data_IF_484529639262
#
_entry.id   IF_484529639262
#
_cell.length_a   1.000
_cell.length_b   1.000
_cell.length_c   1.000
_cell.angle_alpha   90.00
_cell.angle_beta   90.00
_cell.angle_gamma   90.00
#
_symmetry.space_group_name_H-M   'P 1'
#
loop_
_entity.id
_entity.type
_entity.pdbx_description
1 polymer ?
#
# COMPACT_ATOMS: atom_id res chain seq x y z
N UNK A 1 -2.39 4.93 38.98
CA UNK A 1 -2.30 5.26 37.74
C UNK A 1 -2.75 4.01 36.50
N UNK A 2 -4.09 4.59 35.91
CA UNK A 2 -5.00 3.02 35.19
C UNK A 2 -3.93 2.78 33.66
N UNK A 3 -3.69 1.72 33.89
CA UNK A 3 -2.98 1.06 33.06
C UNK A 3 -4.14 0.70 31.52
N UNK A 4 -3.91 1.11 30.81
CA UNK A 4 -4.56 1.04 29.25
C UNK A 4 -4.12 -0.66 28.60
N UNK A 5 -4.78 -1.25 28.73
CA UNK A 5 -5.53 -2.48 27.76
C UNK A 5 -5.62 -2.51 26.82
N UNK A 6 -5.36 -2.94 25.79
CA UNK A 6 -5.95 -3.51 24.37
C UNK A 6 -6.79 -4.53 24.72
N UNK A 7 -8.39 -4.51 24.66
CA UNK A 7 -9.15 -5.79 24.59
C UNK A 7 -8.77 -7.07 23.61
N UNK A 8 -8.01 -6.46 22.64
CA UNK A 8 -8.12 -7.73 21.34
C UNK A 8 -6.83 -8.62 21.77
N UNK A 9 -5.74 -7.91 22.29
CA UNK A 9 -4.38 -8.44 22.09
C UNK A 9 -3.61 -8.30 23.40
N UNK A 10 -4.67 -8.15 24.79
CA UNK A 10 -4.05 -7.66 26.19
C UNK A 10 -2.65 -6.77 25.95
N UNK A 11 -2.46 -6.29 25.71
CA UNK A 11 -1.19 -6.05 25.76
C UNK A 11 -1.54 -4.36 26.25
N UNK A 12 -0.58 -3.69 27.39
CA UNK A 12 -0.67 -2.75 28.41
C UNK A 12 0.17 -1.27 27.73
N UNK A 13 -0.79 -0.33 28.10
CA UNK A 13 -0.24 1.09 27.07
C UNK A 13 -0.10 1.90 28.56
N UNK A 14 1.48 2.94 28.57
CA UNK A 14 1.21 3.61 29.80
C UNK A 14 0.10 5.25 29.29
N UNK A 15 -0.74 5.37 28.46
CA UNK A 15 -1.60 6.50 28.19
C UNK A 15 -2.58 5.64 26.86
N UNK A 16 -3.80 6.82 27.24
CA UNK A 16 -5.00 6.27 26.00
C UNK A 16 -4.46 6.57 24.57
N UNK A 17 -3.52 7.34 24.46
CA UNK A 17 -3.13 7.53 23.13
C UNK A 17 -2.13 6.59 22.54
N UNK A 18 -1.51 5.95 23.46
CA UNK A 18 -0.71 4.81 23.06
C UNK A 18 -1.64 3.51 22.48
N UNK A 19 -2.79 3.56 23.89
CA UNK A 19 -3.40 2.41 23.55
C UNK A 19 -4.21 2.58 22.05
N UNK A 20 -4.56 3.84 21.51
CA UNK A 20 -5.33 4.39 20.55
C UNK A 20 -4.51 4.47 18.95
N UNK A 21 -2.99 4.44 19.52
CA UNK A 21 -2.10 4.23 18.33
C UNK A 21 -2.16 2.24 17.97
N UNK A 22 -1.76 2.07 19.54
CA UNK A 22 -1.89 0.48 19.17
C UNK A 22 -2.90 -0.45 18.45
N UNK A 23 -4.27 0.43 18.69
CA UNK A 23 -5.70 0.15 17.90
C UNK A 23 -5.56 0.11 16.72
N UNK A 24 -5.14 1.51 16.36
CA UNK A 24 -5.04 1.82 14.70
C UNK A 24 -4.48 1.13 13.76
N UNK A 25 -2.90 0.85 14.48
CA UNK A 25 -2.23 0.41 13.73
C UNK A 25 -2.12 -1.55 13.85
N UNK A 26 -2.65 -2.28 15.14
CA UNK A 26 -3.00 -3.83 15.37
C UNK A 26 -4.15 -3.75 15.16
N UNK A 27 -5.08 -3.09 15.21
CA UNK A 27 -6.96 -3.59 15.35
C UNK A 27 -7.60 -2.68 14.79
N UNK A 28 -6.61 -2.01 13.47
CA UNK A 28 -7.80 -0.89 12.72
C UNK A 28 -9.28 -1.37 12.78
N UNK A 29 -9.57 -0.46 13.41
CA UNK A 29 -11.23 -0.67 13.26
C UNK A 29 -11.69 -0.32 12.04
N UNK A 30 -11.47 -0.61 10.93
CA UNK A 30 -12.89 -0.63 9.40
C UNK A 30 -14.19 -0.24 10.39
N UNK A 31 -14.10 0.89 10.07
CA UNK A 31 -15.66 1.67 10.15
C UNK A 31 -16.59 0.92 9.39
N UNK A 32 -17.53 -0.08 9.77
CA UNK A 32 -18.45 -0.83 8.75
C UNK A 32 -19.55 0.29 8.60
N UNK A 33 -19.85 0.92 7.51
CA UNK A 33 -20.90 1.72 7.40
C UNK A 33 -22.09 0.50 7.19
N UNK A 34 -23.27 0.83 7.61
CA UNK A 34 -24.63 0.62 8.06
C UNK A 34 -24.66 -0.84 7.73
N UNK A 35 -24.67 -2.56 7.73
CA UNK A 35 -24.38 -3.74 7.70
C UNK A 35 -26.10 -3.75 7.22
N UNK A 36 -26.63 -3.83 6.71
CA UNK A 36 -28.31 -3.93 6.46
C UNK A 36 -28.37 -5.58 7.24
N UNK A 37 -28.92 -5.17 8.66
CA UNK A 37 -28.90 -6.13 9.41
C UNK A 37 -30.33 -6.77 9.12
N UNK A 38 -30.83 -6.84 7.60
CA UNK A 38 -31.78 -7.86 7.03
C UNK A 38 -31.23 -8.74 6.45
N UNK A 39 -31.48 -9.64 7.32
CA UNK A 39 -31.06 -11.24 7.06
C UNK A 39 -31.76 -11.52 5.64
N UNK A 40 -31.06 -11.30 4.35
CA UNK A 40 -31.43 -11.67 3.13
C UNK A 40 -30.96 -12.45 3.14
N UNK A 41 -31.57 -13.55 2.84
CA UNK A 41 -30.75 -14.64 2.81
C UNK A 41 -29.87 -14.45 0.85
N UNK A 42 -29.07 -14.34 0.69
CA UNK A 42 -28.60 -14.24 -0.44
C UNK A 42 -27.84 -15.53 -1.09
N UNK A 43 -28.46 -15.80 -2.24
CA UNK A 43 -27.90 -17.38 -2.81
C UNK A 43 -26.24 -16.82 -3.41
N UNK A 44 -25.32 -17.36 -3.79
CA UNK A 44 -23.79 -17.33 -4.41
C UNK A 44 -23.26 -18.38 -5.08
N UNK A 45 -22.94 -18.04 -6.26
CA UNK A 45 -22.49 -19.15 -7.44
C UNK A 45 -21.00 -19.02 -7.48
N UNK A 46 -19.97 -19.61 -7.04
CA UNK A 46 -18.55 -19.70 -7.43
C UNK A 46 -18.54 -19.85 -8.59
N UNK A 47 -16.98 -19.89 -8.89
CA UNK A 47 -16.44 -19.80 -10.40
C UNK A 47 -16.25 -21.16 -10.51
N UNK A 48 -16.20 -22.57 -11.60
CA UNK A 48 -15.91 -24.01 -11.12
C UNK A 48 -14.84 -23.95 -11.77
N UNK A 49 -13.93 -23.64 -11.72
CA UNK A 49 -12.11 -23.45 -12.50
C UNK A 49 -11.33 -22.66 -11.62
N UNK A 50 -11.93 -21.39 -10.38
CA UNK A 50 -10.82 -20.94 -9.65
C UNK A 50 -11.57 -20.66 -8.38
N UNK A 51 -11.37 -21.46 -7.60
CA UNK A 51 -11.65 -21.73 -6.80
C UNK A 51 -10.59 -21.44 -5.14
N UNK A 52 -9.71 -20.84 -5.55
CA UNK A 52 -8.55 -20.29 -4.78
C UNK A 52 -7.92 -21.15 -3.89
N UNK A 53 -7.75 -22.47 -4.37
CA UNK A 53 -7.26 -23.50 -3.48
C UNK A 53 -5.54 -23.07 -2.84
N UNK A 54 -5.83 -23.63 -1.37
CA UNK A 54 -4.49 -22.97 -0.71
C UNK A 54 -3.14 -24.19 -1.36
N UNK A 55 -2.11 -23.45 -1.80
CA UNK A 55 -0.83 -24.28 -2.09
C UNK A 55 -0.10 -23.29 -0.99
N UNK A 56 1.04 -24.94 -1.08
CA UNK A 56 2.14 -24.38 0.15
C UNK A 56 3.37 -23.59 -0.87
N UNK A 57 4.52 -23.26 -0.78
CA UNK A 57 5.65 -22.69 -1.77
C UNK A 57 6.30 -23.77 -2.72
N UNK A 58 6.06 -24.69 -2.71
CA UNK A 58 6.52 -25.72 -3.26
C UNK A 58 5.27 -26.14 -4.48
N UNK A 59 4.00 -25.84 -4.53
CA UNK A 59 2.76 -26.02 -5.39
C UNK A 59 2.75 -27.46 -4.90
N UNK A 60 2.19 -27.78 -3.10
CA UNK A 60 1.30 -28.61 -2.81
C UNK A 60 0.15 -28.00 -2.06
N UNK A 61 -0.39 -29.16 -2.16
CA UNK A 61 -1.73 -28.59 -1.57
C UNK A 61 -1.78 -28.75 -0.26
N UNK A 62 -2.21 -27.51 1.01
CA UNK A 62 -2.43 -27.21 2.00
C UNK A 62 -4.22 -27.54 2.14
N UNK A 63 -4.39 -28.39 3.43
CA UNK A 63 -5.95 -28.69 3.64
C UNK A 63 -6.35 -27.20 4.02
N UNK A 64 -7.33 -26.95 3.73
CA UNK A 64 -8.32 -26.18 3.51
C UNK A 64 -8.35 -25.53 5.30
N UNK A 65 -8.53 -25.96 6.02
CA UNK A 65 -8.08 -25.94 7.89
C UNK A 65 -7.09 -25.60 8.48
N UNK A 66 -6.30 -25.43 7.78
CA UNK A 66 -4.76 -24.83 8.32
C UNK A 66 -5.09 -23.35 8.46
N UNK A 67 -4.75 -22.64 9.28
CA UNK A 67 -4.45 -21.68 9.02
C UNK A 67 -2.77 -21.06 8.48
N UNK A 68 -2.68 -19.81 7.69
CA UNK A 68 -1.81 -19.23 7.60
C UNK A 68 -0.76 -19.41 8.47
N UNK A 69 0.92 -19.48 8.39
CA UNK A 69 1.51 -19.19 9.14
C UNK A 69 1.95 -17.57 9.57
N UNK A 70 1.09 -18.04 10.79
CA UNK A 70 1.51 -16.37 11.78
C UNK A 70 2.94 -15.97 11.56
N UNK A 71 2.83 -14.99 10.86
CA UNK A 71 3.53 -13.86 11.00
C UNK A 71 4.50 -13.78 12.23
N UNK A 72 5.11 -14.13 12.81
CA UNK A 72 5.45 -14.36 14.29
C UNK A 72 6.18 -12.94 14.86
N UNK A 73 5.80 -12.09 15.13
CA UNK A 73 6.43 -10.56 15.27
C UNK A 73 7.53 -11.51 16.70
N UNK A 74 8.74 -11.00 16.50
CA UNK A 74 9.48 -11.04 17.77
C UNK A 74 9.26 -10.68 18.78
N UNK A 75 9.18 -11.24 20.00
CA UNK A 75 8.76 -9.93 21.07
C UNK A 75 9.32 -9.27 21.18
N UNK A 76 9.15 -7.77 21.99
CA UNK A 76 9.31 -6.87 21.81
C UNK A 76 10.53 -6.09 22.79
N UNK A 77 10.88 -7.71 23.69
CA UNK A 77 12.03 -7.60 24.14
C UNK A 77 13.72 -7.72 23.27
N UNK A 78 13.41 -8.53 22.41
CA UNK A 78 14.16 -9.05 21.43
C UNK A 78 14.50 -7.60 20.51
N UNK A 79 16.09 -7.59 20.22
CA UNK A 79 16.58 -6.61 19.35
C UNK A 79 15.80 -6.89 18.03
N UNK A 80 15.54 -8.24 17.48
CA UNK A 80 15.15 -8.58 15.91
C UNK A 80 13.74 -7.58 15.92
N UNK A 81 13.00 -7.57 17.47
CA UNK A 81 11.54 -6.93 17.11
C UNK A 81 12.00 -5.12 16.72
N UNK A 82 12.79 -4.53 16.70
CA UNK A 82 13.07 -3.38 16.47
C UNK A 82 13.93 -3.00 15.61
N UNK A 83 14.71 -3.90 14.66
CA UNK A 83 15.10 -3.89 13.24
C UNK A 83 14.16 -3.29 12.31
N UNK A 84 14.97 -2.01 11.38
CA UNK A 84 16.48 -2.13 11.36
C UNK A 84 17.12 -0.98 12.54
N UNK A 85 16.11 -0.44 13.61
CA UNK A 85 16.64 0.32 14.77
C UNK A 85 17.14 -0.74 15.28
N UNK A 86 18.67 -0.27 16.29
CA UNK A 86 18.93 -0.21 17.67
C UNK A 86 18.07 -1.09 18.78
N UNK A 87 16.99 -0.37 19.12
CA UNK A 87 16.29 -0.97 20.08
C UNK A 87 15.31 0.07 20.00
N UNK A 88 14.53 -0.16 21.46
CA UNK A 88 12.79 0.43 20.98
C UNK A 88 13.12 2.02 20.63
N UNK A 89 14.02 2.57 22.09
CA UNK A 89 14.25 4.13 22.21
C UNK A 89 14.35 4.46 20.88
N UNK A 90 15.33 4.13 19.85
CA UNK A 90 15.52 4.56 18.82
C UNK A 90 14.44 4.50 18.32
N UNK A 91 13.69 3.26 17.88
CA UNK A 91 12.56 2.90 16.94
C UNK A 91 11.35 4.37 17.26
N UNK A 92 11.18 4.57 18.52
CA UNK A 92 10.29 5.29 19.03
C UNK A 92 10.92 6.97 19.10
N UNK A 93 12.27 6.98 18.71
CA UNK A 93 12.48 8.66 18.68
C UNK A 93 11.97 8.96 16.95
N UNK A 94 12.39 8.00 16.61
CA UNK A 94 12.36 7.77 14.87
C UNK A 94 10.86 8.52 14.54
N UNK A 95 9.71 7.47 15.07
CA UNK A 95 8.88 7.31 15.05
C UNK A 95 8.07 8.79 15.52
N UNK A 96 8.43 9.19 16.81
CA UNK A 96 7.94 10.28 17.14
C UNK A 96 8.38 11.81 16.17
N UNK A 97 9.45 11.73 15.87
CA UNK A 97 10.49 12.96 15.21
C UNK A 97 9.50 12.74 13.73
N UNK A 98 9.68 12.19 13.49
CA UNK A 98 9.24 11.37 11.56
C UNK A 98 7.75 11.45 11.67
N UNK A 99 7.16 10.22 12.34
CA UNK A 99 5.69 10.30 12.15
C UNK A 99 4.85 10.93 12.69
N UNK A 100 4.77 11.77 13.85
CA UNK A 100 3.72 12.61 14.74
C UNK A 100 4.24 13.95 14.52
N UNK A 101 5.31 14.05 14.58
CA UNK A 101 6.17 15.42 15.03
C UNK A 101 6.43 16.06 13.55
N UNK A 102 6.80 15.35 12.85
CA UNK A 102 6.89 15.56 10.89
C UNK A 102 8.16 16.85 11.06
N UNK A 103 8.90 16.45 12.13
CA UNK A 103 9.91 17.57 12.64
C UNK A 103 10.89 17.84 11.35
N UNK A 104 11.53 19.06 10.55
CA UNK A 104 12.16 19.59 10.01
C UNK A 104 13.89 19.07 10.21
N UNK A 105 14.87 18.64 9.57
CA UNK A 105 16.16 18.31 9.84
C UNK A 105 16.69 19.19 10.81
N UNK A 106 16.65 20.82 11.02
CA UNK A 106 16.84 21.55 11.73
C UNK A 106 16.66 21.64 13.07
N UNK A 107 15.10 21.01 13.39
CA UNK A 107 14.74 20.97 14.66
C UNK A 107 14.91 19.24 15.51
N UNK A 108 15.29 18.02 14.22
CA UNK A 108 15.51 16.93 14.98
C UNK A 108 17.31 16.79 15.02
N UNK A 109 17.95 18.10 14.67
CA UNK A 109 19.10 18.17 15.31
C UNK A 109 19.13 18.79 16.19
N UNK A 110 18.66 19.96 16.57
CA UNK A 110 18.60 20.96 17.37
C UNK A 110 18.01 20.05 18.94
N UNK A 111 16.95 19.21 18.88
CA UNK A 111 16.70 18.27 20.28
C UNK A 111 17.56 17.15 20.34
N UNK A 112 18.47 16.41 19.43
CA UNK A 112 19.55 15.82 19.40
C UNK A 112 21.22 16.54 20.39
N UNK A 113 20.91 17.55 19.96
CA UNK A 113 21.99 18.93 20.57
C UNK A 113 21.31 19.14 21.97
N UNK A 114 20.09 19.58 22.18
CA UNK A 114 19.69 19.25 23.80
C UNK A 114 19.61 18.17 24.75
N UNK A 115 19.17 16.71 23.89
CA UNK A 115 19.56 15.94 25.08
C UNK A 115 20.92 15.49 24.73
N UNK A 116 21.75 15.50 23.91
CA UNK A 116 23.37 15.32 24.16
C UNK A 116 23.98 16.34 25.43
N UNK A 117 23.67 17.41 25.54
CA UNK A 117 23.82 18.51 26.38
C UNK A 117 23.13 17.87 27.89
N UNK A 118 22.20 17.66 28.03
CA UNK A 118 21.35 16.95 29.29
C UNK A 118 22.28 15.68 29.57
N UNK A 119 22.42 15.22 29.10
CA UNK A 119 23.03 13.53 29.45
C UNK A 119 24.42 13.66 30.28
N UNK A 120 25.42 14.78 29.57
CA UNK A 120 26.42 15.07 29.76
C UNK A 120 26.93 15.34 31.02
N UNK A 121 25.37 16.50 31.78
CA UNK A 121 25.09 16.64 33.07
C UNK A 121 25.14 15.60 33.83
N UNK A 122 24.28 13.92 33.43
CA UNK A 122 24.51 12.87 33.83
C UNK A 122 25.61 11.80 33.78
N UNK A 123 26.59 12.16 33.21
CA UNK A 123 28.28 11.38 32.64
C UNK A 123 27.52 10.59 31.26
N UNK A 124 26.34 10.73 30.79
CA UNK A 124 25.97 10.31 29.34
C UNK A 124 26.27 10.01 28.66
N UNK A 125 26.59 9.75 27.04
CA UNK A 125 26.87 9.98 25.92
C UNK A 125 26.24 9.54 25.07
N UNK A 126 25.42 8.56 24.91
CA UNK A 126 24.15 8.09 24.41
C UNK A 126 23.31 8.56 23.66
N UNK A 127 23.19 9.53 22.53
CA UNK A 127 22.09 10.26 21.94
C UNK A 127 21.08 8.80 21.10
N UNK A 128 19.75 8.69 20.70
CA UNK A 128 19.60 7.91 20.20
C UNK A 128 19.93 7.88 18.42
N UNK A 129 20.13 8.80 18.01
CA UNK A 129 21.01 9.35 16.84
C UNK A 129 22.40 10.25 16.82
N UNK A 130 23.01 10.39 15.72
CA UNK A 130 24.34 10.95 15.64
C UNK A 130 23.74 12.02 15.35
N UNK A 131 22.83 12.47 14.31
CA UNK A 131 22.53 13.56 13.83
C UNK A 131 21.07 12.94 12.65
N UNK A 132 20.47 14.02 12.72
CA UNK A 132 18.88 13.75 11.15
C UNK A 132 19.20 12.43 10.48
N UNK A 133 20.64 12.99 9.69
CA UNK A 133 20.88 11.91 8.79
C UNK A 133 21.06 10.25 8.92
N UNK A 134 21.41 10.09 10.47
CA UNK A 134 21.27 8.63 10.89
C UNK A 134 20.41 8.26 11.02
N UNK A 135 19.16 9.39 10.88
CA UNK A 135 17.59 8.94 11.51
C UNK A 135 16.76 8.33 10.36
N UNK A 136 17.47 9.06 9.43
CA UNK A 136 17.06 9.15 7.98
C UNK A 136 17.38 8.02 7.56
N UNK A 137 18.94 7.73 7.37
CA UNK A 137 19.00 6.19 7.04
C UNK A 137 18.87 4.78 7.37
N UNK A 138 18.45 5.29 9.14
CA UNK A 138 17.64 3.84 9.80
C UNK A 138 16.30 3.77 8.76
N UNK A 139 15.68 5.02 9.10
CA UNK A 139 14.03 4.82 8.22
C UNK A 139 14.03 4.71 6.92
N UNK A 140 15.02 4.41 6.40
CA UNK A 140 15.36 4.30 4.47
C UNK A 140 15.50 3.35 4.60
N UNK A 141 16.45 1.96 5.91
CA UNK A 141 16.91 0.85 5.47
C UNK A 141 15.75 -0.18 6.22
N UNK A 142 14.34 0.57 6.35
CA UNK A 142 13.01 -0.56 6.79
C UNK A 142 12.91 -1.46 5.57
N UNK A 143 13.48 -2.89 5.25
CA UNK A 143 12.34 -3.39 4.48
C UNK A 143 11.00 -4.21 4.57
N UNK A 144 10.78 -4.07 5.27
CA UNK A 144 9.22 -4.78 5.67
C UNK A 144 8.12 -3.68 4.95
N UNK A 145 7.63 -3.97 3.67
CA UNK A 145 6.65 -3.40 2.99
C UNK A 145 7.18 -2.28 1.86
N UNK A 146 8.82 -2.82 1.77
CA UNK A 146 9.41 -2.31 0.93
C UNK A 146 9.40 -2.48 -0.75
N UNK A 147 8.68 -1.66 -1.04
CA UNK A 147 8.50 -1.52 -2.62
C UNK A 147 9.45 -0.21 -3.08
N UNK A 148 10.66 -0.17 -3.24
CA UNK A 148 11.33 1.24 -3.40
C UNK A 148 10.94 2.00 -4.99
N UNK A 149 11.24 2.84 -5.14
CA UNK A 149 10.84 3.65 -5.96
C UNK A 149 12.25 3.29 -7.26
N UNK A 150 11.78 3.34 -8.38
CA UNK A 150 12.52 3.35 -9.43
C UNK A 150 12.53 5.04 -10.54
N UNK A 151 13.49 5.53 -10.28
CA UNK A 151 13.02 6.89 -11.34
C UNK A 151 13.85 6.42 -12.52
N UNK A 152 13.39 6.54 -13.86
CA UNK A 152 13.87 7.03 -15.14
C UNK A 152 13.56 8.43 -15.39
N UNK A 153 14.48 8.65 -16.29
CA UNK A 153 14.78 10.24 -17.17
C UNK A 153 14.33 10.15 -18.48
N UNK A 154 13.73 10.29 -18.75
CA UNK A 154 12.47 10.18 -19.76
C UNK A 154 12.81 11.58 -20.88
N UNK A 155 12.61 11.77 -22.16
CA UNK A 155 12.92 12.93 -22.91
C UNK A 155 12.61 12.45 -24.42
N UNK A 156 11.81 13.47 -25.22
CA UNK A 156 11.69 13.74 -26.26
C UNK A 156 12.79 13.14 -26.90
N UNK A 157 13.17 11.88 -28.32
CA UNK A 157 13.71 11.75 -29.03
C UNK A 157 13.38 11.86 -30.42
N UNK A 158 12.63 12.38 -30.65
CA UNK A 158 11.78 12.68 -32.15
C UNK A 158 12.19 13.45 -32.82
N UNK A 159 12.13 14.36 -34.30
CA UNK A 159 12.74 14.94 -34.86
C UNK A 159 12.51 16.32 -33.71
N UNK A 160 13.22 17.72 -34.12
CA UNK A 160 13.39 18.70 -33.32
C UNK A 160 12.82 20.10 -33.99
N UNK A 161 11.80 20.81 -34.57
CA UNK A 161 11.47 21.84 -35.24
C UNK A 161 12.55 23.01 -34.73
N UNK A 162 13.38 24.12 -35.56
CA UNK A 162 14.33 24.92 -35.55
C UNK A 162 14.18 25.50 -33.95
N UNK A 163 13.05 26.02 -32.97
CA UNK A 163 12.99 26.77 -32.33
C UNK A 163 11.93 25.42 -31.70
N UNK A 164 12.65 24.48 -30.97
CA UNK A 164 11.52 23.48 -30.33
C UNK A 164 11.41 24.01 -29.21
N UNK A 165 9.85 23.62 -28.54
CA UNK A 165 9.03 23.98 -27.20
C UNK A 165 10.09 23.30 -26.47
N UNK A 166 9.92 23.78 -25.06
CA UNK A 166 10.45 23.18 -23.75
C UNK A 166 10.71 21.84 -23.84
N UNK A 167 9.38 21.29 -23.66
CA UNK A 167 8.64 20.00 -23.63
C UNK A 167 9.44 19.09 -24.48
N UNK A 168 10.09 19.29 -25.79
CA UNK A 168 10.98 18.70 -26.56
C UNK A 168 12.50 18.68 -25.72
N UNK A 169 12.76 19.46 -25.37
CA UNK A 169 13.95 19.51 -24.83
C UNK A 169 14.68 19.12 -23.46
N UNK A 170 13.55 19.04 -22.51
CA UNK A 170 13.55 19.48 -20.95
C UNK A 170 13.65 17.35 -20.70
N UNK A 171 14.33 17.23 -19.77
CA UNK A 171 14.18 15.59 -19.06
C UNK A 171 13.30 15.52 -18.02
N UNK A 172 12.58 14.53 -18.17
CA UNK A 172 11.61 14.39 -17.10
C UNK A 172 11.52 12.97 -16.42
N UNK A 173 11.46 13.17 -15.23
CA UNK A 173 11.52 12.08 -13.87
C UNK A 173 10.07 11.21 -14.12
N UNK A 174 10.10 9.89 -14.03
CA UNK A 174 9.31 9.24 -14.44
C UNK A 174 9.40 8.00 -13.27
N UNK A 175 9.03 8.37 -12.42
CA UNK A 175 8.79 7.21 -10.81
C UNK A 175 8.02 6.25 -10.65
N UNK A 176 8.44 5.09 -10.73
CA UNK A 176 7.29 3.68 -11.13
C UNK A 176 8.12 2.90 -9.95
N UNK A 177 6.83 2.14 -9.41
CA UNK A 177 7.24 0.83 -8.05
C UNK A 177 6.73 -0.44 -8.76
N UNK A 178 7.67 -1.75 -8.39
CA UNK A 178 6.78 -2.64 -9.11
C UNK A 178 5.65 -3.35 -8.69
N UNK A 179 4.67 -3.45 -9.70
CA UNK A 179 3.62 -3.70 -9.43
C UNK A 179 3.08 -4.81 -8.47
N UNK A 180 3.82 -5.99 -9.11
CA UNK A 180 3.56 -7.57 -8.70
C UNK A 180 4.23 -7.27 -7.10
N UNK A 181 5.25 -6.56 -6.62
CA UNK A 181 5.24 -6.34 -5.18
C UNK A 181 4.36 -5.56 -4.39
N UNK A 182 4.30 -4.63 -5.32
CA UNK A 182 3.05 -4.15 -4.39
C UNK A 182 2.08 -4.48 -4.01
N UNK A 183 1.51 -5.35 -4.79
CA UNK A 183 0.13 -6.35 -4.94
C UNK A 183 0.67 -7.62 -3.69
N UNK A 184 1.61 -8.42 -4.31
CA UNK A 184 2.02 -9.21 -3.46
C UNK A 184 2.44 -8.59 -2.18
N UNK A 185 2.73 -7.33 -1.37
CA UNK A 185 2.32 -6.72 0.18
C UNK A 185 1.01 -6.76 0.00
N UNK A 186 0.46 -6.30 -0.52
CA UNK A 186 -0.83 -6.02 0.40
C UNK A 186 -2.07 -7.40 0.19
N UNK A 187 -1.41 -8.11 -0.52
CA UNK A 187 -2.18 -10.08 -0.75
C UNK A 187 -1.57 -10.43 0.61
N UNK A 188 -0.59 -9.77 1.34
CA UNK A 188 -0.06 -10.43 2.31
C UNK A 188 -0.53 -9.47 3.97
N UNK A 189 -1.41 -8.40 3.45
CA UNK A 189 -1.46 -7.87 4.71
C UNK A 189 -2.94 -8.48 5.27
N UNK A 190 -2.76 -8.95 6.57
CA UNK A 190 -4.05 -8.79 7.25
C UNK A 190 -4.90 -8.20 8.19
N UNK A 191 -4.48 -6.85 7.16
CA UNK A 191 -5.36 -6.00 7.67
C UNK A 191 -7.41 -5.92 7.35
N UNK A 192 -7.24 -6.30 5.84
CA UNK A 192 -8.27 -6.71 5.36
C UNK A 192 -8.85 -7.62 5.19
N UNK A 193 -8.36 -8.57 6.74
CA UNK A 193 -8.81 -10.08 6.47
C UNK A 193 -10.61 -9.67 6.71
N UNK A 194 -11.37 -10.93 6.15
CA UNK A 194 -12.76 -10.29 6.38
C UNK A 194 -13.37 -9.87 5.33
N UNK A 195 -12.47 -9.02 4.03
CA UNK A 195 -12.94 -8.18 3.50
C UNK A 195 -12.34 -8.46 2.18
N UNK A 196 -12.09 -9.89 1.70
CA UNK A 196 -11.58 -9.94 0.57
C UNK A 196 -12.41 -10.82 -0.11
N UNK A 197 -12.81 -11.22 -1.33
CA UNK A 197 -12.74 -12.07 -1.78
C UNK A 197 -12.14 -13.08 -2.45
N UNK A 198 -11.72 -14.41 -2.91
CA UNK A 198 -11.36 -15.17 -3.12
C UNK A 198 -11.83 -15.62 -4.50
N UNK A 199 -12.88 -15.75 -4.86
CA UNK A 199 -13.16 -16.80 -5.50
C UNK A 199 -14.23 -15.76 -6.82
N UNK A 200 -13.90 -15.70 -7.79
CA UNK A 200 -15.45 -14.72 -9.12
C UNK A 200 -16.99 -15.35 -8.68
N UNK A 201 -17.52 -14.94 -8.39
CA UNK A 201 -18.93 -15.06 -7.90
C UNK A 201 -20.42 -14.68 -8.35
N UNK A 202 -21.34 -15.07 -8.50
CA UNK A 202 -22.69 -14.76 -8.42
C UNK A 202 -23.21 -14.36 -7.56
N UNK A 203 -24.14 -13.57 -7.68
CA UNK A 203 -24.70 -13.36 -6.11
C UNK A 203 -26.13 -12.73 -6.25
N UNK A 204 -27.57 -13.54 -5.92
CA UNK A 204 -28.66 -13.07 -6.26
C UNK A 204 -29.31 -12.76 -4.81
N UNK A 205 -30.03 -11.92 -4.53
CA UNK A 205 -30.96 -11.34 -3.68
C UNK A 205 -32.35 -12.50 -3.73
N UNK A 206 -33.23 -12.22 -2.75
CA UNK A 206 -34.37 -13.40 -2.05
C UNK A 206 -35.47 -13.36 -2.78
N UNK A 207 -35.20 -12.02 -4.57
CA UNK A 207 -36.28 -12.22 -5.56
C UNK A 207 -35.66 -12.59 -6.78
N UNK A 208 -34.34 -13.52 -6.62
CA UNK A 208 -33.96 -14.23 -7.50
C UNK A 208 -32.98 -12.52 -8.54
N UNK A 209 -33.32 -12.21 -8.07
CA UNK A 209 -32.44 -10.73 -8.83
C UNK A 209 -30.85 -10.66 -8.93
N UNK A 210 -30.04 -10.58 -9.89
CA UNK A 210 -28.74 -10.39 -10.33
C UNK A 210 -28.42 -9.16 -9.29
N UNK A 211 -27.50 -9.23 -8.18
CA UNK A 211 -27.24 -8.23 -7.23
C UNK A 211 -25.23 -8.28 -7.72
N UNK A 212 -24.63 -6.92 -8.20
CA UNK A 212 -22.97 -6.56 -8.06
C UNK A 212 -22.77 -5.76 -6.96
N UNK A 213 -22.33 -6.89 -5.80
CA UNK A 213 -21.76 -5.87 -4.83
C UNK A 213 -20.43 -5.65 -4.59
N UNK A 214 -19.30 -6.21 -5.41
CA UNK A 214 -17.94 -6.22 -5.29
C UNK A 214 -17.44 -6.31 -6.86
N UNK A 215 -16.06 -6.03 -7.04
CA UNK A 215 -15.52 -6.70 -8.33
C UNK A 215 -15.48 -7.91 -9.12
N UNK A 216 -15.15 -8.48 -8.02
CA UNK A 216 -15.81 -10.28 -7.61
C UNK A 216 -16.71 -10.88 -8.50
N UNK A 217 -18.06 -9.99 -8.16
CA UNK A 217 -19.69 -10.64 -8.20
C UNK A 217 -19.63 -10.11 -9.92
N UNK A 218 -18.41 -9.42 -10.80
CA UNK A 218 -19.10 -8.46 -12.14
C UNK A 218 -19.15 -9.83 -13.25
N UNK A 219 -19.68 -9.45 -13.93
CA UNK A 219 -19.61 -10.93 -15.18
C UNK A 219 -18.44 -10.23 -15.55
N UNK A 220 -17.89 -9.34 -15.86
CA UNK A 220 -16.28 -9.01 -16.84
C UNK A 220 -15.68 -10.21 -15.75
N UNK A 221 -15.10 -10.56 -14.93
CA UNK A 221 -14.39 -11.50 -14.26
C UNK A 221 -14.21 -12.85 -14.54
N UNK A 222 -16.21 -12.99 -14.22
CA UNK A 222 -16.78 -14.37 -14.50
C UNK A 222 -16.25 -14.93 -16.23
N UNK A 223 -16.36 -13.72 -16.99
CA UNK A 223 -16.32 -13.70 -18.16
C UNK A 223 -14.18 -14.35 -18.83
N UNK A 224 -13.77 -13.69 -17.73
CA UNK A 224 -12.04 -13.35 -17.96
C UNK A 224 -11.97 -14.96 -17.41
N UNK A 225 -12.29 -15.64 -16.46
CA UNK A 225 -12.08 -16.66 -15.81
C UNK A 225 -12.53 -17.77 -16.58
N UNK A 226 -13.32 -17.88 -17.69
CA UNK A 226 -13.79 -18.79 -18.37
C UNK A 226 -13.08 -18.54 -19.31
N UNK A 227 -12.63 -17.87 -19.80
CA UNK A 227 -11.81 -17.41 -21.13
C UNK A 227 -9.97 -17.77 -20.42
N UNK A 228 -9.77 -18.06 -19.76
CA UNK A 228 -8.22 -18.33 -19.35
C UNK A 228 -8.78 -19.77 -18.93
N UNK A 229 -9.72 -20.46 -18.51
CA UNK A 229 -9.93 -21.77 -18.58
C UNK A 229 -10.37 -22.46 -20.02
N UNK A 230 -10.86 -21.74 -20.43
CA UNK A 230 -10.96 -22.73 -22.65
C UNK A 230 -9.53 -22.46 -22.97
N UNK A 231 -8.69 -22.11 -22.50
CA UNK A 231 -7.35 -22.18 -22.83
C UNK A 231 -6.42 -23.56 -22.40
N UNK A 232 -6.04 -24.33 -22.88
CA UNK A 232 -5.77 -25.82 -22.22
C UNK A 232 -4.48 -25.53 -21.82
N UNK A 233 -3.49 -24.62 -22.28
CA UNK A 233 -2.27 -24.64 -21.16
C UNK A 233 -2.27 -23.65 -19.94
N UNK A 234 -3.37 -22.78 -20.16
CA UNK A 234 -3.55 -22.24 -18.79
C UNK A 234 -4.31 -23.00 -18.13
N UNK A 235 -5.02 -23.28 -18.66
CA UNK A 235 -6.27 -24.07 -17.47
C UNK A 235 -5.55 -25.37 -16.99
N UNK A 236 -4.59 -25.78 -17.72
CA UNK A 236 -3.99 -26.84 -16.62
C UNK A 236 -3.05 -26.34 -15.44
N UNK A 237 -2.58 -24.95 -15.29
CA UNK A 237 -1.48 -24.43 -14.79
C UNK A 237 -2.43 -23.62 -13.87
N UNK A 238 -3.59 -23.09 -14.54
CA UNK A 238 -4.34 -21.72 -13.17
C UNK A 238 -5.76 -23.35 -12.23
N UNK A 239 -5.76 -24.09 -12.93
CA UNK A 239 -7.27 -24.55 -12.25
C UNK A 239 -6.87 -24.40 -10.85
N UNK A 240 -7.96 -24.24 -9.96
CA UNK A 240 -7.65 -24.27 -8.60
C UNK A 240 -7.19 -22.75 -8.25
N UNK A 241 -6.45 -21.91 -9.11
CA UNK A 241 -6.00 -21.31 -8.89
C UNK A 241 -6.78 -19.83 -8.20
N UNK A 242 -6.33 -18.72 -7.57
CA UNK A 242 -7.16 -17.62 -7.27
C UNK A 242 -6.90 -16.03 -8.50
N UNK A 243 -8.31 -15.89 -8.80
CA UNK A 243 -8.09 -14.53 -10.39
C UNK A 243 -7.50 -13.48 -9.17
N UNK A 244 -6.53 -12.78 -9.68
CA UNK A 244 -6.44 -10.87 -9.17
C UNK A 244 -6.22 -10.22 -10.04
N UNK A 245 -7.69 -10.03 -10.08
CA UNK A 245 -7.98 -8.55 -11.13
C UNK A 245 -6.99 -7.13 -10.64
N UNK A 246 -6.66 -6.54 -11.76
CA UNK A 246 -5.85 -5.29 -11.10
C UNK A 246 -7.22 -4.19 -11.59
N UNK A 247 -7.15 -3.16 -10.36
CA UNK A 247 -7.96 -2.23 -10.01
C UNK A 247 -6.52 -1.11 -10.66
N UNK A 248 -6.75 -0.39 -11.60
CA UNK A 248 -5.56 0.58 -11.83
C UNK A 248 -6.46 2.28 -12.18
N UNK A 249 -6.30 3.40 -11.55
CA UNK A 249 -6.20 4.52 -11.63
C UNK A 249 -5.74 5.76 -12.08
N UNK A 250 -5.50 6.48 -12.52
CA UNK A 250 -5.08 7.46 -12.75
C UNK A 250 -5.89 8.94 -12.41
N UNK A 251 -5.72 9.69 -11.45
CA UNK A 251 -6.22 10.93 -11.09
C UNK A 251 -5.03 12.34 -11.49
N UNK A 252 -5.18 13.90 -11.70
CA UNK A 252 -4.22 14.43 -11.90
C UNK A 252 -4.42 15.04 -10.87
N UNK A 253 -3.18 15.25 -10.05
CA UNK A 253 -2.53 16.04 -8.79
C UNK A 253 -1.46 16.88 -8.92
N UNK A 254 -1.58 18.23 -8.43
CA UNK A 254 -0.85 19.19 -8.11
C UNK A 254 0.07 18.96 -6.85
N UNK A 255 1.69 18.14 -7.22
CA UNK A 255 2.23 17.81 -6.05
C UNK A 255 3.07 19.00 -5.31
N UNK A 256 3.22 20.15 -6.01
CA UNK A 256 4.23 21.28 -5.69
C UNK A 256 3.55 22.62 -5.79
N UNK A 257 3.67 23.76 -5.15
CA UNK A 257 3.10 25.27 -5.35
C UNK A 257 4.96 25.50 -5.23
N UNK A 258 5.50 25.26 -4.14
CA UNK A 258 6.35 26.13 -4.03
C UNK A 258 8.42 26.22 -4.29
N UNK A 259 8.62 24.87 -5.02
CA UNK A 259 9.86 24.88 -5.65
C UNK A 259 9.80 24.21 -6.87
N UNK A 260 8.67 24.52 -8.21
CA UNK A 260 9.12 24.15 -9.69
C UNK A 260 7.62 24.33 -9.77
N UNK A 261 6.81 24.51 -9.38
CA UNK A 261 5.25 23.96 -10.33
C UNK A 261 5.04 22.59 -10.99
N UNK A 262 6.29 21.76 -10.69
CA UNK A 262 6.32 20.53 -11.51
C UNK A 262 4.53 19.58 -10.95
N UNK A 263 3.50 19.85 -12.07
CA UNK A 263 2.29 18.64 -11.89
C UNK A 263 2.70 17.44 -12.18
N UNK A 264 2.32 16.19 -11.09
CA UNK A 264 2.25 14.94 -11.66
C UNK A 264 0.66 14.24 -12.22
N UNK A 265 0.71 13.53 -13.20
CA UNK A 265 -0.30 12.30 -13.29
C UNK A 265 0.24 10.91 -12.39
N UNK A 266 -0.90 11.01 -10.38
CA UNK A 266 -0.08 9.68 -10.22
C UNK A 266 -1.36 8.66 -11.27
N UNK A 267 -0.16 7.16 -10.84
CA UNK A 267 -1.64 6.17 -11.03
C UNK A 267 -1.48 5.29 -9.75
N UNK A 268 -2.67 5.11 -9.63
CA UNK A 268 -2.42 3.91 -8.27
C UNK A 268 -3.19 2.46 -8.68
N UNK A 269 -2.75 1.53 -7.89
CA UNK A 269 -3.24 0.54 -7.97
C UNK A 269 -3.59 -0.17 -6.69
N UNK A 270 -4.99 -1.46 -6.95
CA UNK A 270 -5.31 -2.14 -5.90
C UNK A 270 -5.89 -3.78 -6.23
N UNK A 271 -5.80 -4.53 -5.65
CA UNK A 271 -6.50 -5.99 -6.17
C UNK A 271 -7.57 -5.86 -6.14
N UNK A 272 -8.41 -5.91 -7.17
CA UNK A 272 -10.05 -6.37 -7.43
C UNK A 272 -10.59 -7.21 -6.39
N UNK A 273 -10.10 -8.25 -5.98
CA UNK A 273 -10.29 -9.42 -4.71
C UNK A 273 -10.91 -7.93 -3.51
N UNK A 274 -10.31 -6.95 -3.13
CA UNK A 274 -10.70 -6.41 -1.97
C UNK A 274 -12.11 -5.70 -2.26
N UNK A 275 -13.28 -6.00 -1.12
CA UNK A 275 -14.65 -5.39 -1.39
C UNK A 275 -14.24 -3.82 -1.50
N UNK A 276 -15.83 -3.55 -1.90
CA UNK A 276 -15.58 -1.77 -2.10
C UNK A 276 -15.53 -1.27 -0.67
N UNK A 277 -16.03 -2.13 0.16
CA UNK A 277 -15.40 -1.75 1.72
C UNK A 277 -14.50 -1.14 2.01
N UNK A 278 -13.67 -2.24 1.96
CA UNK A 278 -12.26 -2.64 2.29
C UNK A 278 -11.10 -1.10 1.15
N UNK A 279 -11.83 -1.25 -0.17
CA UNK A 279 -10.92 -0.23 -0.70
C UNK A 279 -11.23 0.86 -0.78
N UNK A 280 -12.39 1.66 0.12
CA UNK A 280 -12.62 2.75 0.46
C UNK A 280 -12.32 3.11 2.25
N UNK A 281 -11.95 2.08 2.59
CA UNK A 281 -11.14 2.21 4.07
C UNK A 281 -10.18 2.68 4.19
N UNK A 282 -9.73 3.35 5.52
CA UNK A 282 -8.29 4.04 5.32
C UNK A 282 -7.29 2.34 6.03
N UNK A 283 -6.27 2.65 4.85
CA UNK A 283 -5.14 1.50 4.56
C UNK A 283 -4.59 1.65 3.60
N UNK A 284 -3.76 0.67 3.32
CA UNK A 284 -3.32 0.29 2.25
C UNK A 284 -4.02 -0.53 1.16
N UNK A 285 -5.03 -0.38 0.92
CA UNK A 285 -5.82 -0.64 -0.21
C UNK A 285 -5.53 -0.55 -1.59
N UNK A 286 -5.24 0.93 -1.82
CA UNK A 286 -5.23 1.54 -3.26
C UNK A 286 -3.71 1.97 -2.66
N UNK A 287 -2.88 1.79 -3.77
CA UNK A 287 -1.20 2.66 -3.13
C UNK A 287 -0.99 3.56 -5.16
N UNK A 288 0.13 4.23 -4.90
CA UNK A 288 0.18 4.79 -6.00
C UNK A 288 1.70 3.95 -6.41
N UNK A 289 1.36 3.49 -7.69
CA UNK A 289 2.57 2.89 -8.27
C UNK A 289 3.68 3.46 -9.26
N UNK A 290 2.95 4.51 -9.45
CA UNK A 290 3.58 5.61 -10.63
C UNK A 290 3.55 7.26 -10.50
N UNK A 291 4.13 7.89 -10.59
CA UNK A 291 3.79 9.37 -10.77
C UNK A 291 4.48 10.02 -12.21
N UNK A 292 3.85 10.08 -13.32
CA UNK A 292 3.97 11.02 -14.60
C UNK A 292 4.43 11.96 -14.40
N UNK A 293 5.32 12.41 -14.77
CA UNK A 293 5.52 14.37 -14.80
C UNK A 293 4.81 14.89 -16.20
N UNK A 294 4.34 15.80 -15.83
CA UNK A 294 3.21 17.00 -16.99
C UNK A 294 4.09 17.80 -17.49
N UNK A 295 4.19 17.42 -18.72
CA UNK A 295 5.18 18.41 -19.68
C UNK A 295 4.35 19.65 -19.68
N UNK A 296 5.01 20.77 -19.14
CA UNK A 296 4.63 22.36 -19.19
C UNK A 296 4.73 22.58 -21.27
N UNK A 297 3.84 23.09 -21.17
CA UNK A 297 3.69 23.53 -22.43
C UNK A 297 2.56 24.80 -23.11
N UNK A 298 2.68 25.60 -23.96
CA UNK A 298 1.79 26.50 -24.10
C UNK A 298 0.48 26.17 -24.82
N UNK A 299 -0.42 26.65 -24.63
CA UNK A 299 -1.91 26.28 -25.45
C UNK A 299 -1.96 25.55 -26.07
N UNK A 300 -1.22 26.17 -28.12
CA UNK A 300 -0.96 25.62 -29.19
C UNK A 300 -0.61 24.49 -29.21
N UNK A 301 0.69 23.85 -28.62
CA UNK A 301 1.34 22.65 -28.76
C UNK A 301 0.70 21.62 -27.63
N UNK A 302 -0.60 22.51 -26.56
CA UNK A 302 -0.66 21.26 -25.73
C UNK A 302 -2.22 20.57 -26.45
N UNK A 303 -2.73 21.15 -28.10
CA UNK A 303 -3.53 21.07 -28.48
C UNK A 303 -3.04 19.81 -29.31
N UNK A 304 -1.86 19.94 -29.88
CA UNK A 304 -0.47 18.93 -30.84
C UNK A 304 -1.14 18.01 -30.66
N UNK A 305 -0.78 17.06 -31.92
CA UNK A 305 -1.36 15.59 -31.80
C UNK A 305 0.50 15.01 -31.37
N UNK A 306 1.33 15.68 -31.80
CA UNK A 306 2.73 14.99 -30.96
C UNK A 306 2.76 15.34 -29.51
N UNK A 307 2.28 16.37 -29.40
CA UNK A 307 2.19 16.52 -27.62
C UNK A 307 1.63 15.67 -27.38
N UNK A 308 0.49 15.34 -27.30
CA UNK A 308 -0.49 14.28 -27.42
C UNK A 308 0.32 12.52 -27.16
N UNK A 309 1.25 12.82 -27.89
CA UNK A 309 1.27 11.52 -28.06
C UNK A 309 2.71 11.28 -27.46
N UNK A 310 3.33 12.18 -26.88
CA UNK A 310 4.50 12.17 -26.06
C UNK A 310 3.96 12.28 -24.39
N UNK A 311 2.78 12.52 -23.88
CA UNK A 311 2.36 12.32 -22.62
C UNK A 311 1.54 11.04 -22.92
#
# INVERSE_FOLDING_TARGET
MSDFCCATCNQVFRSPGGLTRHKNIKHPAISFGPQNTGESQHQFKTHPHFHANPYNAHGIPVPENKPPKSITEPPIHLAEAWSPFKNHSTYNWSHFFYVELKASKGKINKSLDILAAQLLEVGGSNTPFKDAQALYTAIDSIQEGNTPWLTYHIKYTGELPDDPPLWMTEVYEFCIRDTLNILTEQLKTEVFSGQFNYTPYWEWNTRNERVYSNLLSGDWVWDIADEISKDPDLSRSTNGAMLVPLVLGSDKTTVSVGTGHQEYHPAYISPGNLTNIARRAHGNSVLPFMFFAIPRTNQNDRKSQLFHTFC
#
